data_IF_439910517387
#
_entry.id   IF_439910517387
#
_cell.length_a   1.000
_cell.length_b   1.000
_cell.length_c   1.000
_cell.angle_alpha   90.00
_cell.angle_beta   90.00
_cell.angle_gamma   90.00
#
_symmetry.space_group_name_H-M   'P 1'
#
loop_
_entity.id
_entity.type
_entity.pdbx_description
1 polymer ?
#
# COMPACT_ATOMS: atom_id res chain seq x y z
N UNK A 1 7.98 11.40 3.10
CA UNK A 1 9.60 11.22 1.91
C UNK A 1 9.99 12.48 1.57
N UNK A 2 11.66 12.21 2.03
CA UNK A 2 12.06 13.27 2.07
C UNK A 2 12.61 13.87 0.61
N UNK A 3 12.80 13.03 -0.42
CA UNK A 3 13.64 13.20 -1.61
C UNK A 3 13.15 12.24 -2.45
N UNK A 4 11.69 12.66 -3.42
CA UNK A 4 10.84 11.71 -4.42
C UNK A 4 11.44 11.99 -5.21
N UNK A 5 11.64 11.09 -6.25
CA UNK A 5 12.08 10.94 -7.40
C UNK A 5 11.03 11.47 -8.24
N UNK A 6 11.21 12.27 -9.06
CA UNK A 6 10.15 13.71 -9.67
C UNK A 6 10.00 13.12 -11.72
N UNK A 7 8.51 12.98 -11.96
CA UNK A 7 8.26 12.90 -12.78
C UNK A 7 9.05 14.04 -13.52
N UNK A 8 8.98 13.74 -15.34
CA UNK A 8 9.19 14.75 -16.33
C UNK A 8 8.04 15.50 -15.92
N UNK A 9 8.18 17.06 -16.22
CA UNK A 9 7.25 17.95 -15.77
C UNK A 9 7.78 18.97 -14.92
N UNK A 10 6.18 19.97 -15.05
CA UNK A 10 6.22 20.77 -13.48
C UNK A 10 6.02 19.70 -12.44
N UNK A 11 6.59 20.08 -11.35
CA UNK A 11 6.01 19.21 -10.41
C UNK A 11 6.10 20.51 -9.16
N UNK A 12 4.21 19.86 -8.60
CA UNK A 12 4.20 20.59 -7.20
C UNK A 12 4.59 19.49 -6.24
N UNK A 13 4.68 19.74 -5.15
CA UNK A 13 4.88 19.26 -3.57
C UNK A 13 4.31 19.88 -2.64
N UNK A 14 3.41 19.18 -2.02
CA UNK A 14 2.85 19.20 -0.33
C UNK A 14 1.17 18.90 -1.13
N UNK A 15 0.24 18.78 -0.30
CA UNK A 15 -0.96 18.62 0.30
C UNK A 15 -1.58 19.81 -0.56
N UNK A 16 -3.37 19.40 -1.59
CA UNK A 16 -3.84 20.37 -1.56
C UNK A 16 -4.73 21.16 -0.77
N UNK A 17 -5.09 20.67 0.49
CA UNK A 17 -6.07 21.34 1.42
C UNK A 17 -7.43 20.45 1.48
N UNK A 18 -7.34 18.98 1.34
CA UNK A 18 -8.83 18.47 0.89
C UNK A 18 -9.68 18.41 -0.49
N UNK A 19 -10.36 17.97 -0.55
CA UNK A 19 -11.55 18.69 -1.91
C UNK A 19 -11.33 19.80 -1.91
N UNK A 20 -11.69 20.57 -1.43
CA UNK A 20 -12.07 22.19 -1.62
C UNK A 20 -10.66 23.06 -1.72
N UNK A 21 -9.72 22.59 -1.55
CA UNK A 21 -8.33 23.16 -2.28
C UNK A 21 -8.04 22.70 -3.68
N UNK A 22 -8.03 21.49 -3.79
CA UNK A 22 -7.94 20.41 -4.40
C UNK A 22 -9.19 21.36 -5.81
N UNK A 23 -10.23 21.31 -5.87
CA UNK A 23 -11.05 22.42 -6.74
C UNK A 23 -10.56 23.61 -6.88
N UNK A 24 -10.05 24.22 -6.03
CA UNK A 24 -9.97 25.60 -6.33
C UNK A 24 -8.62 25.33 -7.25
N UNK A 25 -7.26 24.34 -7.00
CA UNK A 25 -6.52 24.15 -7.84
C UNK A 25 -6.86 23.54 -9.39
N UNK A 26 -7.99 22.98 -9.15
CA UNK A 26 -7.68 22.23 -10.69
C UNK A 26 -8.70 23.30 -11.47
N UNK A 27 -9.88 24.52 -11.18
CA UNK A 27 -10.25 25.59 -11.54
C UNK A 27 -8.56 26.62 -11.90
N UNK A 28 -7.77 26.97 -10.99
CA UNK A 28 -7.02 28.04 -11.11
C UNK A 28 -5.93 27.80 -12.09
N UNK A 29 -5.12 26.32 -11.95
CA UNK A 29 -4.40 25.74 -13.01
C UNK A 29 -5.08 25.41 -14.60
N UNK A 30 -6.22 25.71 -14.42
CA UNK A 30 -7.10 25.34 -15.92
C UNK A 30 -7.04 23.63 -16.23
N UNK A 31 -6.75 22.64 -15.40
CA UNK A 31 -6.70 21.34 -15.38
C UNK A 31 -7.86 20.87 -16.18
N UNK A 32 -7.19 20.40 -17.30
CA UNK A 32 -8.56 19.62 -17.95
C UNK A 32 -8.53 18.34 -18.10
N UNK A 33 -7.89 17.07 -17.43
CA UNK A 33 -8.12 15.82 -16.84
C UNK A 33 -7.12 15.66 -15.64
N UNK A 34 -7.20 14.62 -14.67
CA UNK A 34 -6.36 13.91 -14.10
C UNK A 34 -6.47 12.83 -14.04
N UNK A 35 -5.13 12.08 -13.87
CA UNK A 35 -4.98 10.79 -13.67
C UNK A 35 -4.33 10.40 -12.09
N UNK A 36 -5.36 9.70 -11.61
CA UNK A 36 -4.72 9.13 -10.18
C UNK A 36 -3.85 7.84 -10.57
N UNK A 37 -2.37 8.18 -10.45
CA UNK A 37 -1.81 7.54 -10.31
C UNK A 37 -0.63 7.06 -8.63
N UNK A 38 -1.62 7.49 -8.14
CA UNK A 38 -1.82 7.51 -6.32
C UNK A 38 -1.09 6.11 -6.17
N UNK A 39 -0.48 5.57 -5.22
CA UNK A 39 -0.53 4.27 -4.30
C UNK A 39 -1.51 3.57 -3.85
N UNK A 40 -2.17 2.30 -4.56
CA UNK A 40 -3.68 2.12 -3.74
C UNK A 40 -4.09 1.95 -2.40
N UNK A 41 -3.49 2.18 -1.53
CA UNK A 41 -3.75 2.71 -0.25
C UNK A 41 -3.90 4.07 0.38
N UNK A 42 -3.80 5.07 -0.86
CA UNK A 42 -3.54 6.30 -0.66
C UNK A 42 -4.74 6.75 -0.68
N UNK A 43 -6.44 6.27 0.09
CA UNK A 43 -7.70 6.31 -0.56
C UNK A 43 -7.85 6.84 -0.04
N UNK A 44 -7.28 8.53 0.92
CA UNK A 44 -7.94 9.39 1.00
C UNK A 44 -7.68 10.44 0.11
N UNK A 45 -6.35 10.50 -0.67
CA UNK A 45 -6.04 11.62 -2.03
C UNK A 45 -7.28 11.08 -2.72
N UNK A 46 -7.37 9.60 -3.47
CA UNK A 46 -7.79 8.84 -4.43
C UNK A 46 -9.49 9.45 -4.53
N UNK A 47 -10.00 9.38 -2.96
CA UNK A 47 -11.05 9.73 -3.08
C UNK A 47 -11.30 11.44 -2.93
N UNK A 48 -10.32 12.41 -2.48
CA UNK A 48 -10.99 13.49 -2.45
C UNK A 48 -10.41 13.97 -4.45
N UNK A 49 -9.57 12.81 -4.75
CA UNK A 49 -9.65 13.46 -6.36
C UNK A 49 -11.53 13.25 -6.90
N UNK A 50 -11.73 12.06 -6.81
CA UNK A 50 -12.87 11.49 -7.00
C UNK A 50 -13.88 12.57 -6.93
N UNK A 51 -13.70 13.38 -5.56
CA UNK A 51 -14.92 14.30 -4.89
C UNK A 51 -14.93 15.87 -5.79
N UNK A 52 -13.50 16.20 -5.90
CA UNK A 52 -13.62 17.62 -7.09
C UNK A 52 -13.17 17.23 -8.02
N UNK A 53 -12.88 16.37 -8.83
CA UNK A 53 -13.38 16.44 -10.16
C UNK A 53 -14.61 16.10 -10.90
N UNK A 54 -15.62 15.25 -9.99
CA UNK A 54 -16.77 15.13 -10.27
C UNK A 54 -17.26 16.63 -9.96
N UNK A 55 -17.20 17.94 -8.65
CA UNK A 55 -17.58 19.12 -8.69
C UNK A 55 -17.33 19.71 -9.60
N UNK A 56 -15.65 19.78 -10.25
CA UNK A 56 -15.69 20.47 -11.18
C UNK A 56 -15.53 20.01 -12.54
N UNK A 57 -16.52 18.91 -12.82
CA UNK A 57 -16.36 18.54 -14.37
C UNK A 57 -15.09 18.46 -14.61
N UNK A 58 -14.49 17.65 -14.46
CA UNK A 58 -13.02 17.41 -14.75
C UNK A 58 -12.60 15.91 -15.23
N UNK A 59 -12.38 15.46 -16.12
CA UNK A 59 -12.32 13.81 -16.09
C UNK A 59 -11.39 13.48 -15.27
N UNK A 60 -11.82 11.86 -15.00
CA UNK A 60 -11.18 11.26 -13.76
C UNK A 60 -10.74 10.13 -13.96
N UNK A 61 -9.34 10.19 -14.57
CA UNK A 61 -8.80 8.08 -14.65
C UNK A 61 -8.09 8.14 -13.79
N UNK A 62 -8.68 6.63 -12.95
CA UNK A 62 -7.55 5.88 -11.61
C UNK A 62 -6.91 4.49 -12.45
N UNK A 63 -5.38 4.54 -12.23
CA UNK A 63 -4.68 3.79 -12.21
C UNK A 63 -4.26 2.78 -11.54
N UNK A 64 -4.89 1.73 -11.61
CA UNK A 64 -4.43 1.18 -10.40
C UNK A 64 -4.46 -0.50 -10.43
N UNK A 65 -3.28 -1.04 -10.12
CA UNK A 65 -3.20 -2.54 -10.37
C UNK A 65 -4.27 -3.67 -9.67
N UNK A 66 -4.62 -4.92 -10.16
CA UNK A 66 -5.21 -5.63 -9.69
C UNK A 66 -4.05 -6.46 -8.90
N UNK A 67 -4.65 -6.86 -7.32
CA UNK A 67 -4.20 -7.41 -6.24
C UNK A 67 -3.45 -8.39 -7.03
N UNK A 68 -3.08 -9.52 -5.64
CA UNK A 68 -1.95 -10.96 -6.12
C UNK A 68 -3.01 -11.85 -5.86
N UNK A 69 -4.54 -11.94 -5.50
CA UNK A 69 -5.59 -13.11 -5.34
C UNK A 69 -5.38 -13.97 -6.59
N UNK A 70 -5.20 -13.38 -7.79
CA UNK A 70 -5.28 -14.21 -8.89
C UNK A 70 -3.84 -14.84 -9.41
N UNK A 71 -2.94 -14.66 -8.64
CA UNK A 71 -1.52 -15.15 -8.71
C UNK A 71 -1.96 -16.67 -8.86
N UNK A 72 -1.06 -17.36 -9.23
CA UNK A 72 -0.97 -18.99 -9.23
C UNK A 72 -0.43 -19.76 -7.73
N UNK A 73 0.08 -18.74 -7.03
CA UNK A 73 0.76 -18.89 -5.91
C UNK A 73 -0.36 -18.27 -5.00
N UNK A 74 -1.31 -18.17 -4.88
CA UNK A 74 -2.23 -17.25 -3.93
C UNK A 74 -2.77 -18.02 -2.78
N UNK A 75 -2.94 -19.30 -3.72
CA UNK A 75 -2.97 -20.77 -2.43
C UNK A 75 -1.94 -20.85 -1.25
N UNK A 76 -0.61 -20.65 -1.75
CA UNK A 76 0.27 -20.58 -0.75
C UNK A 76 0.78 -19.73 0.49
N UNK A 77 -0.09 -18.50 -0.07
CA UNK A 77 0.23 -17.23 1.08
C UNK A 77 -0.91 -17.38 2.49
N UNK A 78 -0.63 -16.66 3.32
CA UNK A 78 -1.45 -16.52 4.40
C UNK A 78 -2.07 -14.64 4.48
N UNK A 79 -3.58 -14.57 3.76
CA UNK A 79 -4.18 -13.66 3.76
C UNK A 79 -4.77 -13.11 4.94
N UNK A 80 -4.38 -11.51 5.48
CA UNK A 80 -4.99 -11.35 6.85
C UNK A 80 -5.08 -9.48 6.32
N UNK A 81 -5.95 -9.36 7.31
CA UNK A 81 -7.14 -7.72 7.19
C UNK A 81 -6.35 -6.81 7.73
N UNK A 82 -4.93 -6.73 8.66
CA UNK A 82 -4.66 -6.20 9.22
C UNK A 82 -3.24 -5.94 9.69
N UNK A 83 -2.24 -4.94 9.74
CA UNK A 83 -0.94 -4.93 10.22
C UNK A 83 -0.98 -5.83 11.38
N UNK A 84 -1.67 -5.92 12.75
CA UNK A 84 -1.98 -6.64 13.85
C UNK A 84 -2.14 -8.41 13.58
N UNK A 85 -2.83 -8.59 12.52
CA UNK A 85 -3.19 -9.98 12.14
C UNK A 85 -1.86 -10.71 11.82
N UNK A 86 -1.28 -10.05 11.00
CA UNK A 86 0.13 -10.22 9.76
C UNK A 86 0.96 -10.23 11.16
N UNK A 87 1.11 -9.35 12.03
CA UNK A 87 2.42 -9.48 12.81
C UNK A 87 2.35 -10.64 13.80
N UNK A 88 0.90 -10.93 14.62
CA UNK A 88 0.58 -12.38 15.47
C UNK A 88 1.12 -13.80 14.08
N UNK A 89 0.41 -13.76 13.25
CA UNK A 89 0.46 -14.79 11.97
C UNK A 89 2.47 -14.95 11.69
N UNK A 90 2.78 -13.52 11.94
CA UNK A 90 4.56 -14.08 11.47
C UNK A 90 5.21 -14.53 12.13
N UNK A 91 4.88 -14.43 14.05
CA UNK A 91 5.27 -15.40 14.80
C UNK A 91 5.36 -16.91 14.87
N UNK A 92 4.31 -17.25 14.27
CA UNK A 92 4.27 -18.81 14.09
C UNK A 92 4.65 -19.70 12.99
N UNK A 93 4.77 -18.76 11.38
CA UNK A 93 5.67 -18.99 10.35
C UNK A 93 6.73 -19.17 10.18
N UNK A 94 7.94 -18.59 10.93
CA UNK A 94 9.66 -18.74 10.79
C UNK A 94 9.84 -17.73 11.63
N UNK A 95 11.19 -17.67 11.54
CA UNK A 95 12.48 -17.37 12.65
C UNK A 95 13.24 -16.00 11.91
N UNK A 96 13.25 -15.35 10.59
CA UNK A 96 13.83 -14.49 9.59
C UNK A 96 12.78 -13.99 8.80
N UNK A 97 12.19 -13.31 9.59
CA UNK A 97 10.58 -12.66 8.79
C UNK A 97 11.43 -11.12 8.07
N UNK A 98 11.26 -11.25 6.69
CA UNK A 98 11.43 -10.23 6.09
C UNK A 98 9.81 -8.85 5.96
N UNK A 99 10.05 -7.41 6.39
CA UNK A 99 9.31 -6.34 6.64
C UNK A 99 9.51 -6.00 5.56
N UNK A 100 8.55 -5.24 4.42
CA UNK A 100 9.00 -4.68 3.55
C UNK A 100 7.58 -3.79 3.24
N UNK A 101 7.28 -3.22 4.85
CA UNK A 101 6.04 -2.56 4.48
C UNK A 101 5.82 -1.39 4.78
N UNK A 102 6.91 -0.94 4.77
CA UNK A 102 7.58 0.60 5.06
C UNK A 102 7.67 1.01 6.38
N UNK A 103 7.53 2.67 6.81
CA UNK A 103 7.64 2.69 8.09
C UNK A 103 6.04 2.82 8.98
N UNK A 104 5.37 3.18 8.36
CA UNK A 104 4.08 3.35 8.97
C UNK A 104 2.98 1.97 9.85
N UNK A 105 3.34 1.58 8.87
CA UNK A 105 3.18 -0.09 9.29
C UNK A 105 4.08 -1.14 10.40
N UNK A 106 5.25 -0.72 10.74
CA UNK A 106 5.96 -0.99 11.72
C UNK A 106 5.52 -1.93 13.01
N UNK A 107 4.83 -0.61 13.74
CA UNK A 107 4.60 -0.59 14.96
C UNK A 107 3.98 -1.70 15.47
N UNK A 108 3.11 -2.50 14.99
CA UNK A 108 2.47 -3.83 15.35
C UNK A 108 3.26 -5.33 15.36
N UNK A 109 4.78 -4.66 14.91
CA UNK A 109 5.62 -5.91 14.72
C UNK A 109 6.78 -5.70 16.00
N UNK A 110 7.16 -5.07 16.63
CA UNK A 110 7.98 -4.33 17.28
C UNK A 110 7.88 -5.40 18.36
N UNK A 111 6.68 -5.19 19.15
CA UNK A 111 6.95 -6.64 20.49
C UNK A 111 6.77 -8.00 20.27
N UNK A 112 5.47 -8.35 19.00
CA UNK A 112 5.75 -10.11 19.02
C UNK A 112 6.77 -10.49 18.00
N UNK A 113 7.69 -9.22 17.54
CA UNK A 113 9.07 -10.19 16.94
C UNK A 113 10.25 -9.98 17.58
N UNK A 114 10.26 -8.76 18.96
CA UNK A 114 11.34 -8.26 19.54
C UNK A 114 12.30 -9.23 19.75
N UNK A 115 12.43 -10.50 20.00
CA UNK A 115 13.53 -11.36 19.78
C UNK A 115 14.12 -12.15 18.63
N UNK A 116 13.17 -11.90 17.31
CA UNK A 116 12.93 -11.95 16.17
C UNK A 116 14.43 -11.68 15.27
N UNK A 117 15.08 -12.33 14.68
CA UNK A 117 16.15 -11.48 13.62
C UNK A 117 15.70 -11.29 12.39
N UNK A 118 14.55 -10.30 12.67
CA UNK A 118 13.82 -9.73 11.33
C UNK A 118 14.62 -8.56 10.64
N UNK A 119 14.61 -8.79 9.36
CA UNK A 119 15.04 -7.83 7.99
C UNK A 119 14.04 -6.97 8.10
N UNK A 120 14.37 -6.14 8.30
CA UNK A 120 12.83 -4.45 7.58
C UNK A 120 13.39 -3.90 7.11
N UNK A 121 12.74 -3.64 5.80
CA UNK A 121 13.27 -2.34 4.61
C UNK A 121 12.70 -1.20 4.59
N UNK A 122 12.77 0.31 4.46
CA UNK A 122 11.86 1.09 4.89
C UNK A 122 13.24 2.14 4.02
N UNK A 123 11.57 3.35 3.08
CA UNK A 123 12.74 4.18 2.46
C UNK A 123 13.31 5.52 3.16
N UNK A 124 12.27 6.18 4.54
CA UNK A 124 12.60 6.90 5.31
C UNK A 124 12.67 6.67 6.69
N UNK A 125 13.43 7.05 7.70
CA UNK A 125 13.37 6.58 9.09
C UNK A 125 12.20 6.23 9.72
N UNK A 126 12.23 5.12 10.74
CA UNK A 126 10.73 4.90 11.79
C UNK A 126 10.73 5.57 12.46
N UNK A 127 9.66 5.99 13.07
CA UNK A 127 9.00 6.57 14.25
C UNK A 127 8.83 5.49 15.55
N UNK A 128 9.16 4.35 15.36
CA UNK A 128 9.30 3.11 16.20
C UNK A 128 10.63 2.80 16.90
N UNK A 129 11.06 3.11 17.55
CA UNK A 129 12.19 2.43 18.49
C UNK A 129 12.33 0.82 17.73
N UNK A 130 13.30 0.64 17.14
CA UNK A 130 13.28 -1.03 16.67
C UNK A 130 14.38 -1.59 17.17
N UNK A 131 13.95 -3.09 17.57
CA UNK A 131 14.86 -3.91 18.36
C UNK A 131 16.06 -4.09 18.01
N UNK A 132 17.26 -4.87 19.26
CA UNK A 132 18.31 -4.61 18.42
C UNK A 132 18.58 -6.05 17.79
N UNK A 133 17.34 -7.19 17.75
CA UNK A 133 17.47 -8.22 16.86
C UNK A 133 17.41 -7.55 15.44
N UNK A 134 17.21 -6.80 15.15
CA UNK A 134 16.67 -6.28 13.74
C UNK A 134 17.77 -5.92 13.02
N UNK A 135 18.03 -6.03 11.42
CA UNK A 135 18.27 -5.42 10.54
C UNK A 135 17.68 -4.40 9.79
N UNK A 136 18.27 -3.01 9.89
CA UNK A 136 17.50 -2.01 9.31
C UNK A 136 18.15 -1.56 7.70
N UNK A 137 17.29 -1.67 6.71
CA UNK A 137 18.07 -1.75 5.43
C UNK A 137 16.90 -0.85 5.16
N UNK A 138 17.71 0.89 4.67
CA UNK A 138 17.57 1.93 4.24
C UNK A 138 17.53 2.04 2.67
N UNK A 139 16.43 1.61 1.73
CA UNK A 139 16.15 1.12 0.23
C UNK A 139 14.88 1.37 0.17
N UNK A 140 15.54 2.35 -1.29
CA UNK A 140 14.12 2.67 -2.24
C UNK A 140 14.37 1.58 -3.85
N UNK A 141 13.43 1.49 -4.41
CA UNK A 141 13.25 0.64 -5.38
C UNK A 141 13.40 2.12 -6.93
N UNK A 142 13.44 1.42 -7.86
CA UNK A 142 12.91 -0.04 -8.17
C UNK A 142 13.54 -1.19 -7.87
N UNK A 143 13.41 -2.57 -7.81
CA UNK A 143 13.72 -3.75 -7.11
C UNK A 143 13.98 -4.57 -8.11
N UNK A 144 15.16 -5.39 -8.61
CA UNK A 144 15.09 -5.75 -10.10
C UNK A 144 14.99 -7.61 -8.84
N UNK A 145 14.73 -8.48 -9.59
CA UNK A 145 14.34 -9.80 -8.89
C UNK A 145 15.48 -10.37 -8.60
N UNK A 146 17.13 -10.35 -9.42
CA UNK A 146 17.76 -10.94 -9.11
C UNK A 146 18.40 -10.36 -7.65
N UNK A 147 18.56 -9.25 -7.69
CA UNK A 147 18.99 -8.44 -6.16
C UNK A 147 18.25 -9.01 -4.90
N UNK A 148 17.22 -9.05 -4.89
CA UNK A 148 15.88 -9.40 -4.02
C UNK A 148 15.78 -10.77 -3.61
N UNK A 149 16.24 -12.13 -5.05
CA UNK A 149 16.49 -12.99 -3.92
C UNK A 149 18.18 -13.16 -3.43
N UNK A 150 18.75 -12.81 -4.14
CA UNK A 150 20.33 -12.33 -3.14
C UNK A 150 20.05 -11.60 -2.10
N UNK A 151 19.21 -10.92 -1.62
CA UNK A 151 19.13 -10.21 -0.33
C UNK A 151 18.20 -10.97 0.52
N UNK A 152 17.55 -11.95 0.13
CA UNK A 152 17.07 -12.70 0.99
C UNK A 152 17.71 -13.88 1.51
N UNK A 153 18.35 -14.43 0.27
CA UNK A 153 19.67 -15.43 0.83
C UNK A 153 20.24 -15.56 1.51
N UNK A 154 20.94 -13.90 1.58
CA UNK A 154 21.97 -13.07 2.34
C UNK A 154 21.61 -13.38 3.69
N UNK A 155 20.47 -12.94 3.80
CA UNK A 155 19.63 -12.67 5.39
C UNK A 155 18.90 -14.18 5.73
N UNK A 156 19.13 -15.15 5.11
CA UNK A 156 18.36 -16.29 5.60
C UNK A 156 16.61 -16.04 5.15
N UNK A 157 16.01 -15.11 4.61
CA UNK A 157 14.68 -15.06 5.04
C UNK A 157 14.12 -16.22 4.84
N UNK A 158 13.33 -16.54 5.71
CA UNK A 158 12.42 -17.76 5.74
C UNK A 158 10.95 -17.14 5.46
N UNK A 159 10.67 -16.29 6.10
CA UNK A 159 9.11 -15.70 5.76
C UNK A 159 8.94 -14.08 5.55
N UNK A 160 8.52 -13.96 4.35
CA UNK A 160 8.33 -12.66 3.75
C UNK A 160 7.02 -12.16 3.84
N UNK A 161 6.48 -10.79 4.34
CA UNK A 161 5.51 -9.93 4.19
C UNK A 161 5.32 -8.79 3.46
N UNK A 162 4.55 -8.93 2.50
CA UNK A 162 4.56 -8.25 1.45
C UNK A 162 2.73 -7.26 1.50
N UNK A 163 2.38 -6.16 1.21
CA UNK A 163 1.09 -5.69 1.56
C UNK A 163 0.74 -5.49 -0.52
N UNK A 164 -0.77 -5.62 -0.59
CA UNK A 164 -1.51 -6.11 -1.99
C UNK A 164 -2.69 -5.63 -1.68
N UNK A 165 -3.00 -4.69 -2.51
CA UNK A 165 -4.25 -4.10 -2.39
C UNK A 165 -5.14 -5.14 -3.78
N UNK A 166 -6.27 -5.86 -3.37
CA UNK A 166 -7.21 -7.14 -3.72
C UNK A 166 -8.23 -5.18 -4.38
N UNK A 167 -7.75 -5.04 -5.64
CA UNK A 167 -8.94 -4.38 -6.40
C UNK A 167 -9.75 -5.66 -6.86
N UNK A 168 -10.99 -5.74 -6.09
CA UNK A 168 -12.05 -6.71 -7.06
C UNK A 168 -12.56 -6.36 -8.29
N UNK A 169 -12.54 -6.77 -9.95
CA UNK A 169 -12.85 -5.59 -10.65
C UNK A 169 -14.65 -5.91 -10.47
N UNK A 170 -15.07 -4.77 -10.64
CA UNK A 170 -16.76 -4.18 -10.33
C UNK A 170 -17.28 -4.97 -11.70
N UNK A 171 -18.16 -6.45 -11.67
CA UNK A 171 -18.58 -6.73 -12.43
C UNK A 171 -19.80 -6.04 -13.23
N UNK A 172 -19.94 -6.47 -14.44
CA UNK A 172 -20.78 -5.23 -15.75
C UNK A 172 -22.14 -5.07 -14.39
N UNK A 173 -22.55 -3.79 -15.00
CA UNK A 173 -23.68 -3.11 -14.34
C UNK A 173 -24.84 -4.10 -14.34
N UNK A 174 -25.43 -4.71 -13.66
CA UNK A 174 -26.66 -4.80 -13.39
C UNK A 174 -27.65 -3.96 -13.09
N UNK A 175 -28.76 -3.37 -13.88
CA UNK A 175 -29.90 -2.59 -14.05
C UNK A 175 -30.78 -2.66 -12.35
N UNK A 176 -31.10 -1.43 -12.33
CA UNK A 176 -31.33 -1.47 -10.86
C UNK A 176 -32.37 -2.21 -9.86
N UNK A 177 -32.88 -2.41 -8.57
CA UNK A 177 -33.63 -2.06 -8.08
C UNK A 177 -34.13 -0.97 -7.65
N UNK A 178 -35.23 -0.57 -7.83
CA UNK A 178 -36.35 0.61 -7.48
C UNK A 178 -36.28 0.55 -5.80
N UNK A 179 -36.02 1.31 -5.27
CA UNK A 179 -36.24 1.75 -3.66
C UNK A 179 -35.55 1.47 -2.38
N UNK A 180 -35.41 2.38 -1.86
CA UNK A 180 -34.75 3.06 -0.11
C UNK A 180 -33.64 1.65 0.37
N UNK A 181 -32.39 2.32 0.04
CA UNK A 181 -31.79 2.20 1.66
C UNK A 181 -30.43 3.03 1.25
N UNK A 182 -29.78 3.75 1.92
CA UNK A 182 -28.52 4.40 1.91
C UNK A 182 -27.64 3.30 2.16
N UNK A 183 -26.72 3.35 0.95
CA UNK A 183 -25.45 2.17 1.59
C UNK A 183 -24.24 2.98 2.38
N UNK A 184 -24.49 2.94 3.68
CA UNK A 184 -23.43 3.11 5.07
C UNK A 184 -22.14 3.25 4.36
N UNK A 185 -21.14 4.12 4.81
CA UNK A 185 -19.84 3.76 4.01
C UNK A 185 -19.05 2.39 4.50
N UNK A 186 -18.85 1.52 4.08
CA UNK A 186 -18.39 0.17 3.85
C UNK A 186 -17.90 0.03 2.94
N UNK A 187 -16.80 0.66 2.02
CA UNK A 187 -15.72 -0.03 1.30
C UNK A 187 -14.58 0.13 1.72
N UNK A 188 -14.25 -0.12 3.07
CA UNK A 188 -12.81 -0.13 3.31
C UNK A 188 -11.94 -1.28 2.24
N UNK A 189 -10.87 -0.51 1.49
CA UNK A 189 -9.88 -1.58 0.68
C UNK A 189 -9.20 -2.23 1.50
N UNK A 190 -9.47 -3.56 1.43
CA UNK A 190 -9.13 -4.57 2.24
C UNK A 190 -7.55 -4.78 1.94
N UNK A 191 -6.83 -4.93 3.02
CA UNK A 191 -5.65 -4.59 2.95
C UNK A 191 -5.44 -5.76 3.37
N UNK A 192 -5.14 -6.80 2.38
CA UNK A 192 -4.73 -8.40 1.97
C UNK A 192 -2.79 -8.48 2.02
N UNK A 193 -2.76 -8.03 2.93
CA UNK A 193 -1.51 -8.53 3.48
C UNK A 193 -1.32 -9.80 3.09
N UNK A 194 0.01 -10.41 2.45
CA UNK A 194 0.37 -12.03 2.60
C UNK A 194 1.61 -12.65 2.99
N UNK A 195 1.88 -13.29 3.62
CA UNK A 195 3.08 -13.90 4.52
C UNK A 195 3.65 -15.09 3.46
N UNK A 196 4.59 -15.17 2.95
CA UNK A 196 4.98 -16.50 2.54
C UNK A 196 5.89 -17.33 2.62
N UNK A 197 6.06 -18.17 3.10
CA UNK A 197 7.14 -19.33 3.63
C UNK A 197 8.28 -19.63 2.83
N UNK A 198 8.95 -19.23 2.61
CA UNK A 198 10.43 -19.31 1.32
C UNK A 198 10.68 -21.02 2.29
N UNK A 199 10.91 -22.03 1.04
CA UNK A 199 11.43 -23.03 1.02
C UNK A 199 12.62 -23.22 1.04
#
# INVERSE_FOLDING_TARGET
VARPRLPVGETRIGGFGGVAGLRSYLRDERVRAVVDATHPFAAGISANAAAACDAEGVPLLRLARTGWSEHPDAGRWHWVDSHADAAALTVGLGSRPFLSIGRQGLAPFVEPLRDVAALVRVVDEPEVELPPAWTLLHSRGPYDLASERALLAEHGVDVGRSATSALQPSGPPSTPPTGLEEPGPEHADEQRAHVDRSR
#
